data_IF_689415852807
#
_entry.id   IF_689415852807
#
_cell.length_a   1.000
_cell.length_b   1.000
_cell.length_c   1.000
_cell.angle_alpha   90.00
_cell.angle_beta   90.00
_cell.angle_gamma   90.00
#
_symmetry.space_group_name_H-M   'P 1'
#
loop_
_entity.id
_entity.type
_entity.pdbx_description
1 polymer ?
#
# COMPACT_ATOMS: atom_id res chain seq x y z
N UNK A 1 -18.04 -9.10 5.49
CA UNK A 1 -16.92 -8.93 4.67
C UNK A 1 -16.17 -7.54 5.49
N UNK A 2 -14.91 -7.08 5.63
CA UNK A 2 -14.67 -5.94 5.87
C UNK A 2 -14.07 -5.54 4.59
N UNK A 3 -14.60 -4.34 4.05
CA UNK A 3 -13.94 -3.13 2.77
C UNK A 3 -13.69 -1.82 3.52
N UNK A 4 -12.89 -1.48 3.24
CA UNK A 4 -12.60 0.04 3.85
C UNK A 4 -12.42 0.84 2.66
N UNK A 5 -13.03 2.19 2.27
CA UNK A 5 -12.49 3.18 1.49
C UNK A 5 -12.34 4.44 1.95
N UNK A 6 -11.33 4.92 2.07
CA UNK A 6 -10.60 5.84 1.98
C UNK A 6 -10.63 7.04 0.81
N UNK A 7 -10.78 8.31 1.15
CA UNK A 7 -11.31 9.28 -0.34
C UNK A 7 -10.79 10.65 0.02
N UNK A 8 -10.37 11.17 -0.80
CA UNK A 8 -9.78 12.61 -0.55
C UNK A 8 -9.58 12.88 0.66
N UNK A 9 -8.78 12.38 1.43
CA UNK A 9 -8.39 12.61 2.71
C UNK A 9 -6.86 12.86 2.66
N UNK A 10 -6.09 13.73 3.50
CA UNK A 10 -4.81 14.46 4.39
C UNK A 10 -4.50 13.49 5.00
N UNK A 11 -3.66 12.72 5.36
CA UNK A 11 -3.32 11.91 5.80
C UNK A 11 -1.66 12.71 6.27
N UNK A 12 -1.73 12.97 7.63
CA UNK A 12 -0.31 13.08 8.01
C UNK A 12 0.16 12.82 9.01
N UNK A 13 2.01 12.38 8.93
CA UNK A 13 2.02 11.96 10.39
C UNK A 13 3.68 12.23 10.67
N UNK A 14 4.14 12.60 11.79
CA UNK A 14 5.16 13.24 11.94
C UNK A 14 6.31 11.68 12.71
N UNK A 15 5.52 10.21 12.70
CA UNK A 15 5.89 9.33 13.30
C UNK A 15 5.42 8.11 12.90
N UNK A 16 6.29 7.55 11.96
CA UNK A 16 5.96 6.22 11.39
C UNK A 16 4.51 6.28 10.17
N UNK A 17 4.07 5.59 9.70
CA UNK A 17 3.92 5.33 8.47
C UNK A 17 1.39 5.45 8.77
N UNK A 18 1.54 6.18 7.49
CA UNK A 18 0.03 7.20 7.64
C UNK A 18 -1.08 5.73 7.54
N UNK A 19 -0.75 4.72 6.91
CA UNK A 19 -1.68 3.74 7.00
C UNK A 19 -1.43 2.47 7.30
N UNK A 20 -1.54 1.65 8.46
CA UNK A 20 -1.69 0.10 8.75
C UNK A 20 -2.77 -0.78 8.51
N UNK A 21 -2.51 -1.81 7.74
CA UNK A 21 -3.43 -2.76 6.66
C UNK A 21 -3.21 -3.65 7.32
N UNK A 22 -4.03 -4.39 8.48
CA UNK A 22 -4.22 -5.61 8.80
C UNK A 22 -4.92 -6.78 8.73
N UNK A 23 -6.09 -6.28 7.69
CA UNK A 23 -7.00 -7.70 6.99
C UNK A 23 -8.18 -6.77 6.12
N UNK A 24 -8.47 -7.34 5.40
CA UNK A 24 -10.11 -7.00 4.48
C UNK A 24 -9.24 -6.08 3.22
N UNK A 25 -10.63 -6.07 2.60
CA UNK A 25 -10.05 -4.74 1.72
C UNK A 25 -9.87 -3.38 1.80
N UNK A 26 -8.80 -2.72 0.97
CA UNK A 26 -8.51 -1.44 1.30
C UNK A 26 -8.63 -0.84 0.45
N UNK A 27 -9.54 -0.05 0.18
CA UNK A 27 -9.12 0.98 -1.51
C UNK A 27 -8.76 2.62 -1.06
N UNK A 28 -7.64 3.15 -1.44
CA UNK A 28 -7.59 4.73 -1.10
C UNK A 28 -7.38 5.46 -2.59
N UNK A 29 -7.93 5.89 -2.40
CA UNK A 29 -8.87 7.09 -3.54
C UNK A 29 -8.30 8.54 -3.72
N UNK A 30 -7.90 9.28 -4.34
CA UNK A 30 -7.92 10.91 -4.44
C UNK A 30 -6.69 11.00 -3.33
N UNK A 31 -6.37 10.41 -1.95
CA UNK A 31 -5.85 10.99 -0.77
C UNK A 31 -4.40 11.16 -1.14
N UNK A 32 -4.26 12.29 -0.19
CA UNK A 32 -2.70 12.97 0.16
C UNK A 32 -2.21 11.89 1.32
N UNK A 33 -1.27 11.29 1.41
CA UNK A 33 -0.52 10.65 2.60
C UNK A 33 1.08 11.46 2.66
N UNK A 34 1.16 12.22 3.46
CA UNK A 34 2.42 12.61 4.19
C UNK A 34 3.03 12.31 5.05
N UNK A 35 4.30 11.50 5.27
CA UNK A 35 5.29 10.60 5.87
C UNK A 35 6.27 12.30 6.14
N UNK A 36 6.82 11.81 7.26
CA UNK A 36 8.01 12.98 7.56
C UNK A 36 9.02 12.40 7.29
N UNK A 37 10.20 12.85 6.66
CA UNK A 37 11.30 11.99 6.85
C UNK A 37 11.79 11.72 8.14
N UNK A 38 12.04 10.22 8.27
CA UNK A 38 12.52 9.78 9.78
C UNK A 38 13.65 9.04 9.64
N UNK A 39 14.89 9.66 10.52
CA UNK A 39 16.28 9.22 10.68
C UNK A 39 16.22 7.59 10.46
N UNK A 40 14.64 6.85 10.81
CA UNK A 40 15.15 5.47 10.21
C UNK A 40 14.45 5.18 9.07
N UNK A 41 15.16 4.97 7.81
CA UNK A 41 14.80 4.71 6.64
C UNK A 41 13.51 3.38 6.34
N UNK A 42 13.46 2.76 7.15
CA UNK A 42 12.79 1.44 7.17
C UNK A 42 11.21 1.85 7.79
N UNK A 43 11.21 2.59 8.82
CA UNK A 43 9.78 3.41 9.17
C UNK A 43 9.43 4.46 8.02
N UNK A 44 9.62 4.65 7.14
CA UNK A 44 9.73 5.95 6.28
C UNK A 44 8.42 5.65 5.33
N UNK A 45 7.45 4.62 5.36
CA UNK A 45 6.91 3.82 4.21
C UNK A 45 5.60 4.40 4.87
N UNK A 46 4.43 5.07 3.72
CA UNK A 46 3.47 5.75 3.41
C UNK A 46 2.29 4.80 4.04
N UNK A 47 2.58 3.33 3.42
CA UNK A 47 1.76 2.63 3.94
C UNK A 47 2.24 0.92 3.91
N UNK A 48 1.23 0.62 5.26
CA UNK A 48 2.03 -0.59 6.12
C UNK A 48 0.64 -2.02 5.71
N UNK A 49 1.10 -2.93 5.12
CA UNK A 49 0.40 -4.02 5.02
C UNK A 49 0.96 -5.43 5.85
N UNK A 50 0.11 -5.84 6.85
CA UNK A 50 0.75 -7.11 7.18
C UNK A 50 0.01 -8.06 7.02
N UNK A 51 -0.65 -7.76 6.38
CA UNK A 51 -2.70 -9.04 6.07
C UNK A 51 -1.72 -10.20 5.09
N UNK A 52 -1.92 -11.11 5.37
CA UNK A 52 -1.53 -12.61 4.52
C UNK A 52 -2.33 -12.68 3.77
N UNK A 53 -2.49 -14.01 3.53
CA UNK A 53 -3.22 -14.55 2.54
C UNK A 53 -4.75 -14.79 2.78
N UNK A 54 -5.53 -15.07 2.31
CA UNK A 54 -7.43 -14.85 2.58
C UNK A 54 -7.17 -16.47 3.67
N UNK A 55 -7.45 -16.65 5.05
CA UNK A 55 -7.74 -18.05 5.06
C UNK A 55 -8.77 -18.15 4.56
N UNK A 56 -8.27 -19.80 4.04
CA UNK A 56 -9.49 -20.79 3.48
C UNK A 56 -10.65 -21.36 4.41
N UNK A 57 -11.69 -20.29 4.56
CA UNK A 57 -12.70 -20.93 5.68
C UNK A 57 -13.46 -22.14 4.47
N UNK A 58 -13.52 -23.44 5.12
CA UNK A 58 -13.91 -24.70 4.72
C UNK A 58 -15.35 -24.45 3.93
N UNK A 59 -16.42 -23.58 4.33
CA UNK A 59 -17.78 -23.04 3.78
C UNK A 59 -17.81 -22.12 3.02
N UNK A 60 -18.35 -22.93 1.80
CA UNK A 60 -18.94 -21.62 0.78
C UNK A 60 -19.16 -20.52 0.27
N UNK A 61 -18.26 -20.01 -0.72
CA UNK A 61 -18.25 -19.15 -1.26
C UNK A 61 -18.13 -17.59 -0.76
N UNK A 62 -16.52 -17.80 -1.31
CA UNK A 62 -15.88 -16.19 -1.99
C UNK A 62 -14.49 -16.96 -0.90
N UNK A 63 -13.32 -16.66 -1.74
CA UNK A 63 -12.26 -16.13 -1.43
C UNK A 63 -11.75 -15.25 -0.37
N UNK A 64 -12.10 -14.80 0.54
CA UNK A 64 -12.05 -13.70 1.48
C UNK A 64 -10.53 -12.64 1.19
N UNK A 65 -10.09 -12.42 -0.35
CA UNK A 65 -8.87 -11.74 -0.16
C UNK A 65 -8.39 -10.33 0.46
N UNK A 66 -7.36 -10.19 1.14
CA UNK A 66 -7.10 -9.46 1.62
C UNK A 66 -6.32 -8.59 0.54
N UNK A 67 -6.26 -7.20 0.59
CA UNK A 67 -5.76 -6.70 -0.49
C UNK A 67 -6.04 -5.01 -0.10
N UNK A 68 -4.99 -4.22 -0.62
CA UNK A 68 -4.56 -2.90 -0.75
C UNK A 68 -4.70 -1.93 -2.20
N UNK A 69 -5.79 -1.05 -2.30
CA UNK A 69 -5.57 -0.77 -3.69
C UNK A 69 -5.37 1.04 -3.57
N UNK A 70 -4.64 1.23 -4.44
CA UNK A 70 -3.95 2.77 -4.08
C UNK A 70 -4.73 3.20 -5.79
N UNK A 71 -5.34 4.51 -5.80
CA UNK A 71 -5.79 5.16 -7.01
C UNK A 71 -5.66 6.49 -6.50
N UNK A 72 -5.17 7.10 -7.70
CA UNK A 72 -4.78 8.73 -7.91
C UNK A 72 -4.64 9.49 -6.45
N UNK A 73 -3.15 8.71 -5.88
CA UNK A 73 -3.36 9.24 -4.45
C UNK A 73 -1.54 9.86 -4.39
N UNK A 74 -1.73 10.93 -3.65
CA UNK A 74 -0.42 11.23 -3.48
C UNK A 74 0.16 10.98 -2.14
N UNK A 75 1.87 10.76 -2.76
CA UNK A 75 2.87 10.23 -1.63
C UNK A 75 4.02 10.97 -1.39
N UNK A 76 3.99 11.55 -0.21
CA UNK A 76 5.12 13.00 0.13
C UNK A 76 5.60 12.57 1.59
N UNK A 77 7.16 13.02 1.11
CA UNK A 77 7.99 12.87 2.62
C UNK A 77 8.49 11.81 2.57
N UNK A 78 7.85 10.49 2.60
CA UNK A 78 8.72 9.42 2.76
C UNK A 78 9.34 9.02 1.28
N UNK A 79 10.49 7.50 2.25
CA UNK A 79 11.16 7.35 0.98
C UNK A 79 10.66 6.33 0.00
N UNK A 80 9.29 5.76 0.56
CA UNK A 80 9.04 4.15 0.18
C UNK A 80 7.43 4.55 0.23
N UNK A 81 6.66 3.77 -0.57
CA UNK A 81 5.04 4.31 -0.83
C UNK A 81 4.72 3.36 -0.18
N UNK A 82 4.72 1.65 0.09
CA UNK A 82 4.40 0.92 0.81
C UNK A 82 5.43 -0.44 1.33
N UNK A 83 5.13 -0.83 2.37
CA UNK A 83 5.64 -1.85 2.95
C UNK A 83 4.66 -3.59 3.32
N UNK A 84 4.90 -4.31 2.49
CA UNK A 84 4.20 -5.67 2.23
C UNK A 84 4.76 -6.35 3.34
N UNK A 85 4.47 -7.20 4.58
CA UNK A 85 5.48 -7.79 5.79
C UNK A 85 4.76 -9.33 5.20
N UNK A 86 3.39 -9.29 5.03
CA UNK A 86 2.85 -10.90 5.17
C UNK A 86 3.00 -11.32 3.42
N UNK A 87 2.12 -12.08 2.79
CA UNK A 87 2.08 -13.14 1.64
C UNK A 87 1.61 -12.11 0.38
N UNK A 88 0.94 -11.25 0.81
CA UNK A 88 0.66 -9.89 -0.22
C UNK A 88 1.83 -8.90 -0.88
N UNK A 89 1.73 -9.39 -2.44
CA UNK A 89 2.58 -8.41 -3.26
C UNK A 89 2.32 -7.57 -3.74
N UNK A 90 3.11 -6.38 -4.33
CA UNK A 90 2.77 -5.33 -5.14
C UNK A 90 2.77 -5.50 -6.26
N UNK A 91 1.24 -5.61 -6.48
CA UNK A 91 1.07 -5.50 -8.56
C UNK A 91 0.85 -4.38 -8.66
N UNK A 92 0.39 -4.59 -10.62
CA UNK A 92 -0.05 -3.71 -11.42
C UNK A 92 0.31 -1.72 -10.72
N UNK A 93 1.54 -1.36 -11.04
CA UNK A 93 2.49 -0.31 -10.61
C UNK A 93 2.20 0.57 -11.45
N UNK A 94 1.62 1.72 -11.59
CA UNK A 94 1.44 2.92 -12.14
C UNK A 94 2.04 4.59 -11.66
N UNK A 95 3.16 5.16 -11.90
CA UNK A 95 2.68 6.55 -11.79
C UNK A 95 2.44 7.45 -12.76
N UNK A 96 1.80 8.78 -12.56
CA UNK A 96 1.61 10.00 -13.57
C UNK A 96 2.29 10.73 -12.71
N UNK A 97 3.37 11.66 -13.45
CA UNK A 97 3.84 12.80 -13.10
C UNK A 97 3.02 14.30 -13.39
N UNK A 98 2.54 15.10 -13.30
CA UNK A 98 2.18 16.32 -13.60
C UNK A 98 3.14 17.04 -12.97
N UNK A 99 2.92 18.58 -13.42
CA UNK A 99 3.78 19.73 -13.27
C UNK A 99 4.12 19.79 -11.50
N UNK A 100 3.37 19.53 -10.83
CA UNK A 100 3.48 20.11 -9.36
C UNK A 100 3.34 18.55 -8.65
N UNK A 101 3.04 17.56 -8.96
CA UNK A 101 3.02 15.97 -7.99
C UNK A 101 2.96 15.27 -8.80
N UNK A 102 3.29 13.95 -8.28
CA UNK A 102 3.25 12.48 -8.50
C UNK A 102 1.65 12.28 -7.69
N UNK A 103 1.11 11.57 -8.72
CA UNK A 103 0.07 10.56 -8.20
C UNK A 103 0.34 8.85 -8.22
N UNK A 104 0.11 8.03 -7.66
CA UNK A 104 0.46 6.60 -7.71
C UNK A 104 -0.92 6.04 -7.60
N UNK A 105 -1.02 4.84 -8.48
CA UNK A 105 -1.60 3.60 -8.96
C UNK A 105 -0.58 2.57 -8.63
N UNK A 106 -1.64 1.62 -7.65
CA UNK A 106 -0.73 0.01 -7.60
C UNK A 106 -2.01 -0.50 -6.82
N UNK A 107 -1.74 -1.92 -6.83
CA UNK A 107 -2.58 -2.61 -6.01
C UNK A 107 -1.60 -3.49 -5.25
N UNK A 108 -2.19 -4.58 -4.08
CA UNK A 108 -1.42 -5.20 -3.44
C UNK A 108 -2.42 -6.09 -3.46
N UNK A 109 -1.63 -6.97 -3.18
CA UNK A 109 -3.00 -9.02 -3.68
C UNK A 109 -1.96 -9.49 -3.74
N UNK A 110 -2.74 -11.02 -2.77
CA UNK A 110 -1.75 -12.14 -2.61
C UNK A 110 -1.26 -12.62 -3.98
N UNK A 111 -0.24 -12.99 -4.33
CA UNK A 111 0.68 -13.37 -5.54
C UNK A 111 0.24 -14.74 -5.29
N UNK A 112 -0.79 -15.43 -6.29
CA UNK A 112 -1.23 -16.62 -6.73
C UNK A 112 -0.19 -17.25 -7.26
N UNK A 113 1.18 -17.52 -6.69
CA UNK A 113 2.56 -17.93 -7.50
C UNK A 113 3.09 -18.22 -6.33
N UNK A 114 3.09 -19.88 -6.18
CA UNK A 114 4.11 -20.90 -5.94
C UNK A 114 5.33 -20.32 -5.91
N UNK A 115 5.87 -19.44 -5.58
CA UNK A 115 7.62 -19.19 -6.19
C UNK A 115 7.77 -17.38 -5.19
N UNK A 116 9.00 -17.74 -4.96
CA UNK A 116 9.37 -16.55 -3.76
C UNK A 116 10.35 -15.87 -4.61
N UNK A 117 9.79 -14.42 -4.14
CA UNK A 117 11.08 -13.54 -4.97
C UNK A 117 10.56 -12.02 -4.54
N UNK A 118 11.34 -11.56 -3.56
CA UNK A 118 11.65 -9.97 -3.30
C UNK A 118 11.46 -9.29 -4.11
N UNK A 119 11.03 -8.10 -4.30
CA UNK A 119 11.24 -6.87 -5.36
C UNK A 119 11.00 -5.64 -4.66
N UNK A 120 11.94 -4.95 -4.24
CA UNK A 120 12.27 -3.88 -3.73
C UNK A 120 12.26 -2.92 -4.76
N UNK A 121 11.46 -1.13 -5.16
CA UNK A 121 11.47 -0.80 -6.09
C UNK A 121 12.30 0.63 -5.64
N UNK A 122 13.28 0.95 -5.84
CA UNK A 122 14.08 2.06 -5.70
C UNK A 122 13.72 3.30 -6.70
N UNK A 123 13.66 4.67 -5.43
CA UNK A 123 12.73 5.74 -6.74
C UNK A 123 14.25 6.16 -6.98
N UNK A 124 14.14 6.62 -7.91
CA UNK A 124 15.30 7.78 -8.88
C UNK A 124 15.53 9.33 -8.16
N UNK A 125 17.15 8.88 -7.43
CA UNK A 125 17.61 10.80 -7.31
C UNK A 125 17.48 11.72 -8.41
N UNK A 126 17.54 12.60 -8.05
CA UNK A 126 17.88 14.09 -8.36
C UNK A 126 19.25 14.19 -8.72
#
# INVERSE_FOLDING_TARGET
MSTCKLANLTVRTELGCCLLHRSGKLTIDGCILQCESNPLDHLSYAIISTAGAAEVIPSALKTCSNGVSVLKTRIEGGAKAVLTSGTLSLQRVRVIYTRTSLFFWFEVESSDKNTVQSASVELPIS
#
